data_IF_688778483616
#
_entry.id   IF_688778483616
#
_cell.length_a   1.000
_cell.length_b   1.000
_cell.length_c   1.000
_cell.angle_alpha   90.00
_cell.angle_beta   90.00
_cell.angle_gamma   90.00
#
_symmetry.space_group_name_H-M   'P 1'
#
loop_
_entity.id
_entity.type
_entity.pdbx_description
1 polymer ?
#
# COMPACT_ATOMS: atom_id res chain seq x y z
N UNK A 1 5.23 12.46 8.73
CA UNK A 1 5.60 11.90 7.71
C UNK A 1 5.72 10.17 8.09
N UNK A 2 4.78 9.78 7.01
CA UNK A 2 4.85 8.09 7.10
C UNK A 2 5.96 7.89 5.89
N UNK A 3 7.46 6.39 6.25
CA UNK A 3 7.66 5.97 4.81
C UNK A 3 7.35 4.72 5.54
N UNK A 4 7.33 4.43 4.25
CA UNK A 4 7.02 2.90 3.97
C UNK A 4 7.49 2.76 2.75
N UNK A 5 8.36 1.08 2.96
CA UNK A 5 9.44 0.50 2.30
C UNK A 5 9.80 -1.13 2.43
N UNK A 6 9.23 -1.60 1.27
CA UNK A 6 9.14 -2.86 1.18
C UNK A 6 8.29 -3.48 1.43
N UNK A 7 7.00 -2.71 1.28
CA UNK A 7 5.67 -3.88 2.02
C UNK A 7 5.01 -4.66 1.52
N UNK A 8 4.86 -5.71 2.06
CA UNK A 8 4.80 -7.24 1.36
C UNK A 8 3.18 -7.63 2.19
N UNK A 9 1.80 -7.85 1.86
CA UNK A 9 0.88 -7.92 2.23
C UNK A 9 0.44 -9.56 1.71
N UNK A 10 0.50 -11.02 2.56
CA UNK A 10 0.19 -11.98 1.77
C UNK A 10 -1.15 -12.35 2.82
N UNK A 11 -1.83 -13.30 1.94
CA UNK A 11 -3.18 -13.83 2.45
C UNK A 11 -2.75 -15.70 2.22
N UNK A 12 -2.47 -16.44 2.75
CA UNK A 12 -1.98 -17.60 2.28
C UNK A 12 -1.02 -17.74 1.25
N UNK A 13 -1.60 -17.80 0.20
CA UNK A 13 -0.52 -17.97 -0.78
C UNK A 13 -0.51 -17.14 -1.77
N UNK A 14 -1.16 -16.19 -1.37
CA UNK A 14 -1.64 -14.79 -2.14
C UNK A 14 -0.78 -13.28 -2.18
N UNK A 15 -0.35 -13.21 -2.83
CA UNK A 15 0.59 -11.97 -2.53
C UNK A 15 -0.39 -10.56 -2.75
N UNK A 16 -0.67 -10.02 -1.73
CA UNK A 16 -1.54 -8.84 -2.46
C UNK A 16 -1.11 -7.92 -2.75
N UNK A 17 0.08 -7.38 -1.71
CA UNK A 17 0.75 -6.70 -2.31
C UNK A 17 2.00 -7.14 -1.88
N UNK A 18 3.09 -6.49 -3.44
CA UNK A 18 4.41 -6.86 -3.57
C UNK A 18 5.20 -5.63 -3.54
N UNK A 19 6.52 -5.26 -2.47
CA UNK A 19 7.14 -4.33 -2.81
C UNK A 19 6.98 -2.99 -2.96
N UNK A 20 5.64 -2.95 -2.03
CA UNK A 20 5.34 -1.29 -2.37
C UNK A 20 5.89 0.13 -1.54
N UNK A 21 6.52 0.66 -2.44
CA UNK A 21 7.19 2.22 -1.54
C UNK A 21 6.87 3.30 -1.50
N UNK A 22 6.57 3.81 -0.18
CA UNK A 22 5.96 5.34 -0.67
C UNK A 22 6.17 6.18 0.76
N UNK A 23 5.89 7.81 0.30
CA UNK A 23 6.20 8.39 1.78
C UNK A 23 5.28 9.65 1.76
N UNK A 24 4.21 9.71 3.18
CA UNK A 24 3.53 10.71 2.74
C UNK A 24 4.37 11.91 3.42
N UNK A 25 4.34 12.83 3.73
CA UNK A 25 5.06 14.31 4.42
C UNK A 25 3.75 14.86 5.36
N UNK A 26 3.73 15.49 6.29
CA UNK A 26 3.38 16.03 7.15
C UNK A 26 2.05 17.00 6.74
N UNK A 27 1.06 17.01 6.53
CA UNK A 27 0.30 17.59 5.86
C UNK A 27 -0.41 17.51 4.37
N UNK A 28 0.14 16.45 3.75
CA UNK A 28 -0.04 15.77 2.69
C UNK A 28 -1.53 15.22 2.61
N UNK A 29 -2.41 15.22 1.24
CA UNK A 29 -3.27 14.41 1.49
C UNK A 29 -2.95 13.53 0.30
N UNK A 30 -3.37 12.18 0.61
CA UNK A 30 -2.93 10.82 -0.27
C UNK A 30 -4.42 9.49 -0.38
N UNK A 31 -3.98 9.49 -1.64
CA UNK A 31 -4.82 8.42 -1.98
C UNK A 31 -4.07 7.27 -3.03
N UNK A 32 -4.99 6.07 -2.41
CA UNK A 32 -4.18 5.28 -4.09
C UNK A 32 -5.27 4.75 -4.69
N UNK A 33 -4.94 4.91 -6.02
CA UNK A 33 -6.26 4.69 -7.12
C UNK A 33 -5.98 3.40 -8.27
N UNK A 34 -6.51 3.13 -8.37
CA UNK A 34 -6.56 1.48 -9.41
C UNK A 34 -7.68 1.00 -9.75
N UNK A 35 -7.79 -0.18 -10.38
CA UNK A 35 -8.84 -1.48 -10.61
C UNK A 35 -8.94 -2.22 -9.48
N UNK A 36 -10.05 -2.75 -9.04
CA UNK A 36 -10.28 -3.73 -7.97
C UNK A 36 -9.17 -4.87 -7.97
N UNK A 37 -9.25 -5.00 -6.58
CA UNK A 37 -8.26 -5.76 -6.17
C UNK A 37 -7.21 -5.88 -6.77
N UNK A 38 -6.68 -4.56 -6.61
CA UNK A 38 -5.01 -3.96 -6.86
C UNK A 38 -4.11 -3.82 -5.09
N UNK A 39 -4.57 -4.41 -4.43
CA UNK A 39 -4.29 -4.01 -3.18
C UNK A 39 -4.32 -2.54 -2.22
N UNK A 40 -5.61 -1.51 -2.39
CA UNK A 40 -5.86 -0.40 -1.88
C UNK A 40 -6.12 -0.51 -0.93
N UNK A 41 -6.92 -1.27 -0.67
CA UNK A 41 -7.62 -1.63 0.86
C UNK A 41 -6.69 -2.36 1.73
N UNK A 42 -6.28 -3.35 1.29
CA UNK A 42 -5.14 -3.92 2.05
C UNK A 42 -3.63 -2.83 2.21
N UNK A 43 -3.23 -2.11 1.33
CA UNK A 43 -2.43 -1.40 1.92
C UNK A 43 -2.82 -0.25 3.02
N UNK A 44 -4.37 0.21 3.01
CA UNK A 44 -4.50 1.52 3.94
C UNK A 44 -5.25 1.33 5.33
N UNK A 45 -5.32 -0.51 5.15
CA UNK A 45 -5.64 -0.90 7.15
C UNK A 45 -4.37 -1.21 7.65
#
# INVERSE_FOLDING_TARGET
MIDVRNLQIKYDDFIAVNDLNFTVEKGEFFTLLGPSGCGKTTTLR
#
